data_IF_320878502644
#
_entry.id   IF_320878502644
#
_cell.length_a   1.000
_cell.length_b   1.000
_cell.length_c   1.000
_cell.angle_alpha   90.00
_cell.angle_beta   90.00
_cell.angle_gamma   90.00
#
_symmetry.space_group_name_H-M   'P 1'
#
loop_
_entity.id
_entity.type
_entity.pdbx_description
1 polymer ?
#
# COMPACT_ATOMS: atom_id res chain seq x y z
N UNK A 1 -20.99 31.26 -35.66
CA UNK A 1 -20.66 29.97 -36.07
C UNK A 1 -20.12 28.56 -35.87
N UNK A 2 -18.64 29.41 -35.49
CA UNK A 2 -17.39 29.00 -36.14
C UNK A 2 -16.94 28.73 -34.47
N UNK A 3 -16.95 29.02 -33.63
CA UNK A 3 -16.09 28.69 -32.29
C UNK A 3 -16.66 27.43 -31.68
N UNK A 4 -17.41 26.44 -32.15
CA UNK A 4 -18.00 25.20 -31.36
C UNK A 4 -17.05 23.94 -31.60
N UNK A 5 -16.80 24.53 -33.05
CA UNK A 5 -15.83 23.17 -33.62
C UNK A 5 -14.28 23.37 -32.90
N UNK A 6 -13.99 24.45 -33.00
CA UNK A 6 -12.46 24.44 -32.65
C UNK A 6 -12.18 23.80 -31.10
N UNK A 7 -13.08 23.88 -29.91
CA UNK A 7 -13.53 23.26 -29.03
C UNK A 7 -13.74 21.30 -29.14
N UNK A 8 -14.06 20.88 -29.76
CA UNK A 8 -14.27 19.42 -29.95
C UNK A 8 -13.07 19.48 -30.69
N UNK A 9 -12.41 19.71 -31.44
CA UNK A 9 -11.08 19.27 -32.21
C UNK A 9 -10.07 19.60 -31.35
N UNK A 10 -10.30 20.50 -30.40
CA UNK A 10 -8.98 20.39 -29.07
C UNK A 10 -9.24 19.48 -28.18
N UNK A 11 -10.51 18.79 -27.49
CA UNK A 11 -10.76 18.02 -27.50
C UNK A 11 -10.18 16.64 -27.35
N UNK A 12 -10.80 16.37 -29.07
CA UNK A 12 -10.29 14.97 -29.54
C UNK A 12 -8.99 15.09 -29.93
N UNK A 13 -8.06 15.78 -29.47
CA UNK A 13 -6.75 16.31 -29.49
C UNK A 13 -6.23 15.37 -28.13
N UNK A 14 -6.01 14.06 -28.36
CA UNK A 14 -4.88 13.75 -27.70
C UNK A 14 -4.90 12.49 -26.60
N UNK A 15 -6.52 11.32 -26.58
CA UNK A 15 -6.00 10.06 -26.15
C UNK A 15 -5.33 9.26 -27.78
N UNK A 16 -3.86 9.35 -27.28
CA UNK A 16 -3.28 8.72 -27.89
C UNK A 16 -3.70 7.16 -28.31
N UNK A 17 -4.87 7.04 -29.39
CA UNK A 17 -4.92 5.38 -28.94
C UNK A 17 -3.82 4.18 -29.23
N UNK A 18 -4.03 3.22 -28.21
CA UNK A 18 -2.97 2.11 -28.52
C UNK A 18 -3.62 0.58 -28.42
N UNK A 19 -2.77 -0.07 -29.46
CA UNK A 19 -3.13 -1.22 -29.65
C UNK A 19 -3.28 -2.14 -28.53
N UNK A 20 -3.95 -3.08 -28.18
CA UNK A 20 -4.22 -4.17 -26.98
C UNK A 20 -2.84 -4.56 -26.74
N UNK A 21 -1.89 -4.84 -28.00
CA UNK A 21 -0.76 -5.36 -27.58
C UNK A 21 0.26 -4.12 -26.78
N UNK A 22 0.32 -3.27 -27.00
CA UNK A 22 1.30 -1.67 -26.45
C UNK A 22 0.53 -1.74 -25.47
N UNK A 23 -0.75 -1.77 -24.91
CA UNK A 23 -1.42 -1.86 -23.77
C UNK A 23 -0.76 -2.67 -22.51
N UNK A 24 -0.72 -3.99 -23.50
CA UNK A 24 0.05 -5.06 -22.39
C UNK A 24 1.48 -4.92 -22.65
N UNK A 25 2.02 -4.28 -23.42
CA UNK A 25 3.91 -4.41 -22.87
C UNK A 25 3.30 -3.17 -21.53
N UNK A 26 2.86 -1.59 -21.77
CA UNK A 26 3.20 -0.53 -20.80
C UNK A 26 2.70 -1.52 -19.41
N UNK A 27 1.71 -2.19 -18.74
CA UNK A 27 1.41 -3.15 -18.39
C UNK A 27 2.42 -3.97 -17.73
N UNK A 28 2.89 -4.76 -18.45
CA UNK A 28 4.10 -5.18 -18.27
C UNK A 28 4.98 -4.20 -17.28
N UNK A 29 5.52 -3.46 -18.06
CA UNK A 29 6.65 -2.73 -17.22
C UNK A 29 6.40 -1.96 -16.37
N UNK A 30 4.81 -1.78 -16.19
CA UNK A 30 4.36 -1.33 -14.84
C UNK A 30 4.14 -2.34 -13.78
N UNK A 31 4.19 -3.38 -13.85
CA UNK A 31 4.23 -4.67 -13.20
C UNK A 31 5.81 -4.78 -12.45
N UNK A 32 6.61 -4.65 -13.50
CA UNK A 32 8.09 -5.05 -13.30
C UNK A 32 9.12 -4.10 -12.62
N UNK A 33 7.99 -2.44 -12.87
CA UNK A 33 8.71 -1.20 -12.25
C UNK A 33 8.50 -1.48 -10.40
N UNK A 34 7.31 -2.29 -9.88
CA UNK A 34 7.11 -2.46 -8.48
C UNK A 34 5.63 -3.29 -8.62
N UNK A 35 5.72 -4.14 -7.83
CA UNK A 35 4.79 -5.07 -7.31
C UNK A 35 3.40 -4.58 -7.46
N UNK A 36 2.55 -4.99 -8.21
CA UNK A 36 1.21 -4.33 -7.88
C UNK A 36 0.15 -5.64 -7.78
N UNK A 37 -1.00 -4.70 -7.04
CA UNK A 37 -2.25 -5.75 -6.81
C UNK A 37 -2.84 -5.45 -8.37
N UNK A 38 -4.35 -6.63 -8.58
CA UNK A 38 -5.10 -6.61 -9.36
C UNK A 38 -5.88 -4.94 -9.25
N UNK A 39 -6.51 -4.74 -8.38
CA UNK A 39 -6.75 -2.95 -8.00
C UNK A 39 -6.26 -2.32 -8.78
N UNK A 40 -5.11 -2.03 -8.72
CA UNK A 40 -4.01 -0.92 -9.38
C UNK A 40 -3.64 -1.12 -10.42
N UNK A 41 -3.66 -2.57 -10.92
CA UNK A 41 -3.94 -2.75 -12.39
C UNK A 41 -4.80 -2.67 -12.87
N UNK A 42 -5.59 -2.71 -12.65
CA UNK A 42 -7.66 -2.16 -12.91
C UNK A 42 -7.57 -0.57 -12.71
N UNK A 43 -7.63 -0.01 -11.78
CA UNK A 43 -7.39 1.25 -12.20
C UNK A 43 -6.58 1.72 -13.14
N UNK A 44 -5.16 1.39 -13.68
CA UNK A 44 -4.01 2.05 -14.52
C UNK A 44 -4.78 1.60 -15.52
N UNK A 45 -5.44 0.55 -15.97
CA UNK A 45 -6.46 -0.14 -17.34
C UNK A 45 -7.53 1.31 -17.58
N UNK A 46 -8.07 1.86 -16.57
CA UNK A 46 -8.83 3.14 -16.64
C UNK A 46 -8.38 3.96 -17.50
N UNK A 47 -6.80 4.29 -17.68
CA UNK A 47 -6.28 4.93 -18.49
C UNK A 47 -6.72 4.91 -20.17
N UNK A 48 -7.02 3.55 -20.51
CA UNK A 48 -7.32 3.21 -22.19
C UNK A 48 -8.75 2.96 -21.91
N UNK A 49 -9.01 2.79 -23.14
CA UNK A 49 -10.34 2.29 -23.41
C UNK A 49 -10.31 1.30 -23.62
N UNK A 50 -10.32 0.16 -22.97
CA UNK A 50 -10.47 -1.08 -23.03
C UNK A 50 -11.99 -2.12 -22.83
N UNK A 51 -12.24 -2.75 -23.83
CA UNK A 51 -13.60 -3.93 -23.69
C UNK A 51 -13.65 -4.40 -22.45
N UNK A 52 -14.47 -5.27 -21.85
CA UNK A 52 -13.67 -5.92 -21.09
C UNK A 52 -13.33 -7.42 -21.36
N UNK A 53 -13.13 -7.30 -22.59
CA UNK A 53 -12.56 -9.08 -23.36
C UNK A 53 -11.87 -8.87 -22.88
N UNK A 54 -11.05 -7.49 -23.71
CA UNK A 54 -9.68 -7.11 -23.67
C UNK A 54 -8.65 -6.96 -22.17
N UNK A 55 -9.93 -6.34 -21.20
CA UNK A 55 -8.76 -6.50 -20.02
C UNK A 55 -8.89 -7.42 -19.80
N UNK A 56 -9.55 -8.23 -19.73
CA UNK A 56 -9.65 -10.08 -19.16
C UNK A 56 -8.72 -10.53 -19.58
N UNK A 57 -7.72 -10.79 -21.47
CA UNK A 57 -6.74 -11.24 -22.07
C UNK A 57 -5.72 -10.64 -20.94
N UNK A 58 -5.64 -8.94 -20.94
CA UNK A 58 -4.59 -8.71 -20.54
C UNK A 58 -4.10 -9.11 -18.83
N UNK A 59 -5.46 -9.35 -18.32
CA UNK A 59 -5.21 -9.55 -17.15
C UNK A 59 -4.19 -11.05 -16.92
N UNK A 60 -5.03 -12.19 -17.77
CA UNK A 60 -4.52 -13.67 -17.62
C UNK A 60 -3.45 -13.49 -17.96
N UNK A 61 -2.58 -12.79 -19.23
CA UNK A 61 -1.80 -12.78 -19.65
C UNK A 61 -0.29 -12.32 -18.35
N UNK A 62 -0.98 -11.04 -17.62
CA UNK A 62 -0.09 -10.66 -16.57
C UNK A 62 0.20 -12.01 -15.63
N UNK A 63 -1.08 -12.82 -15.27
CA UNK A 63 -0.89 -13.62 -14.29
C UNK A 63 -0.06 -15.02 -14.99
N UNK A 64 -0.22 -15.64 -16.09
CA UNK A 64 0.29 -16.54 -16.52
C UNK A 64 2.18 -16.22 -16.76
N UNK A 65 2.21 -14.89 -16.74
CA UNK A 65 3.85 -14.42 -17.19
C UNK A 65 4.11 -14.12 -15.81
N UNK A 66 3.18 -14.42 -14.91
CA UNK A 66 3.68 -13.80 -13.17
C UNK A 66 4.48 -12.28 -13.15
N UNK A 67 3.88 -11.79 -14.11
CA UNK A 67 4.25 -9.98 -13.93
C UNK A 67 3.06 -9.78 -12.78
N UNK A 68 1.99 -10.45 -12.47
CA UNK A 68 1.04 -9.72 -11.45
C UNK A 68 0.70 -11.06 -10.76
N UNK A 69 1.21 -11.09 -9.40
CA UNK A 69 1.40 -11.96 -8.51
C UNK A 69 0.84 -11.31 -6.77
N UNK A 70 -0.52 -11.62 -6.69
CA UNK A 70 -0.81 -10.72 -5.40
C UNK A 70 -0.02 -11.58 -3.88
N UNK A 71 0.57 -12.82 -3.40
CA UNK A 71 1.24 -12.98 -2.72
C UNK A 71 2.72 -12.45 -2.92
N UNK A 72 3.42 -12.18 -4.08
CA UNK A 72 4.60 -11.63 -4.32
C UNK A 72 4.32 -9.90 -3.36
N UNK A 73 2.97 -9.49 -4.13
CA UNK A 73 2.90 -7.88 -3.86
C UNK A 73 2.23 -7.75 -1.96
N UNK A 74 1.58 -9.32 -1.68
CA UNK A 74 1.68 -8.75 0.09
C UNK A 74 2.81 -8.97 0.78
N UNK A 75 3.59 -9.68 0.72
CA UNK A 75 4.99 -9.72 0.75
C UNK A 75 5.77 -8.48 0.89
N UNK A 76 6.34 -7.86 -0.61
CA UNK A 76 7.01 -6.96 -0.53
C UNK A 76 6.04 -5.31 0.20
N UNK A 77 4.55 -5.50 -0.01
CA UNK A 77 4.06 -4.45 0.61
C UNK A 77 4.25 -4.67 2.28
N UNK A 78 3.95 -5.70 3.05
CA UNK A 78 4.21 -5.23 4.37
C UNK A 78 5.24 -5.46 4.73
N UNK A 79 7.06 -5.91 4.30
CA UNK A 79 7.53 -5.84 4.13
C UNK A 79 8.17 -4.02 4.28
N UNK A 80 7.91 -3.45 3.02
CA UNK A 80 8.04 -2.30 2.68
C UNK A 80 7.45 -1.07 3.38
N UNK A 81 6.01 -1.48 4.30
CA UNK A 81 5.63 -0.47 4.82
C UNK A 81 6.06 -0.70 6.42
N UNK A 82 6.53 -1.99 6.89
CA UNK A 82 6.38 -2.01 8.16
C UNK A 82 8.35 -1.82 8.22
N UNK A 83 8.84 -1.57 7.05
CA UNK A 83 10.74 -1.75 7.29
C UNK A 83 10.98 -0.02 6.96
N UNK A 84 10.13 0.68 6.05
CA UNK A 84 10.35 1.90 5.16
C UNK A 84 9.55 3.40 6.44
N UNK A 85 8.08 2.69 6.59
CA UNK A 85 7.09 3.47 7.55
C UNK A 85 6.90 3.22 9.23
N UNK A 86 7.74 1.61 9.30
CA UNK A 86 7.06 1.81 10.57
C UNK A 86 5.71 1.53 10.97
N UNK A 87 4.81 0.83 10.00
CA UNK A 87 3.66 0.71 10.33
C UNK A 87 3.65 -0.70 10.98
N UNK A 88 2.59 -1.33 12.02
CA UNK A 88 2.13 -2.11 12.70
C UNK A 88 1.55 -2.92 12.09
N UNK A 89 1.38 -4.48 12.33
CA UNK A 89 0.48 -5.14 11.54
C UNK A 89 -1.18 -5.22 11.34
N UNK A 90 -1.68 -4.50 12.33
CA UNK A 90 -3.28 -4.04 12.17
C UNK A 90 -3.22 -3.06 10.56
N UNK A 91 -2.14 -2.12 10.82
CA UNK A 91 -2.34 -1.06 9.55
C UNK A 91 -2.39 -1.89 8.31
N UNK A 92 -1.01 -2.32 8.64
CA UNK A 92 -0.44 -3.17 7.33
C UNK A 92 -2.23 -4.04 6.72
N UNK A 93 -2.29 -4.96 7.52
CA UNK A 93 -3.78 -5.29 7.29
C UNK A 93 -4.65 -4.68 6.84
N UNK A 94 -5.09 -3.62 7.50
CA UNK A 94 -6.08 -2.40 6.76
C UNK A 94 -6.00 -2.49 5.32
N UNK A 95 -4.64 -2.01 5.16
CA UNK A 95 -4.46 -1.40 3.95
C UNK A 95 -4.47 -2.48 2.80
N UNK A 96 -3.87 -3.71 3.28
CA UNK A 96 -4.33 -4.60 1.98
C UNK A 96 -5.35 -5.38 1.66
N UNK A 97 -6.61 -5.26 2.79
CA UNK A 97 -8.15 -5.87 2.71
C UNK A 97 -8.41 -4.45 1.94
N UNK A 98 -8.33 -3.55 2.12
CA UNK A 98 -8.71 -1.82 1.20
C UNK A 98 -8.20 -2.31 -0.72
N UNK A 99 -7.08 -3.11 -0.51
CA UNK A 99 -6.45 -3.72 -2.24
C UNK A 99 -7.46 -4.37 -2.73
N UNK A 100 -8.00 -5.54 -1.73
CA UNK A 100 -9.03 -6.18 -2.11
C UNK A 100 -7.87 -7.68 -1.72
N UNK A 101 -6.55 -7.91 -1.85
CA UNK A 101 -6.10 -8.59 -1.00
C UNK A 101 -6.50 -9.58 -0.33
N UNK A 102 -6.33 -11.18 -0.45
CA UNK A 102 -7.15 -12.28 0.00
C UNK A 102 -6.36 -12.37 1.58
N UNK A 103 -7.61 -12.88 2.13
CA UNK A 103 -6.93 -12.84 3.70
C UNK A 103 -5.78 -14.12 3.99
N UNK A 104 -5.50 -14.90 3.23
CA UNK A 104 -4.38 -16.17 2.88
C UNK A 104 -3.21 -15.44 2.59
N UNK A 105 -3.59 -14.31 1.52
CA UNK A 105 -2.24 -13.49 1.49
C UNK A 105 -1.80 -12.46 1.89
N UNK A 106 -2.80 -11.95 2.63
CA UNK A 106 -2.40 -11.16 3.58
C UNK A 106 -1.65 -12.23 5.11
N UNK A 107 -2.17 -12.75 5.22
CA UNK A 107 -1.31 -13.82 6.62
C UNK A 107 0.24 -14.42 6.03
N UNK A 108 0.46 -14.60 4.78
CA UNK A 108 1.64 -14.42 3.92
C UNK A 108 2.63 -13.58 4.38
N UNK A 109 2.24 -12.52 3.47
CA UNK A 109 2.41 -11.11 3.57
C UNK A 109 3.24 -10.72 5.25
N UNK A 110 1.81 -10.99 6.35
CA UNK A 110 2.48 -10.83 7.58
C UNK A 110 4.13 -11.50 8.27
N UNK A 111 3.76 -13.00 7.62
CA UNK A 111 5.52 -13.69 7.82
C UNK A 111 6.99 -13.07 7.72
N UNK A 112 6.24 -11.89 6.60
CA UNK A 112 7.98 -11.37 6.23
C UNK A 112 8.34 -10.32 7.56
N UNK A 113 7.45 -10.33 8.45
CA UNK A 113 7.68 -9.59 9.73
C UNK A 113 7.85 -10.43 10.78
N UNK A 114 9.47 -10.43 11.22
CA UNK A 114 9.55 -11.28 12.26
C UNK A 114 9.24 -10.79 13.79
N UNK A 115 8.66 -11.69 14.87
CA UNK A 115 8.69 -11.25 15.87
C UNK A 115 9.50 -10.19 17.05
N UNK A 116 10.80 -10.78 16.91
CA UNK A 116 11.85 -9.83 17.45
C UNK A 116 12.16 -8.18 16.68
N UNK A 117 11.77 -8.44 15.27
CA UNK A 117 11.89 -7.33 14.55
C UNK A 117 10.83 -6.46 14.74
N UNK A 118 9.84 -7.25 14.92
CA UNK A 118 8.61 -6.05 15.29
C UNK A 118 8.63 -5.48 16.55
N UNK A 119 8.92 -6.15 18.12
CA UNK A 119 8.91 -5.88 18.61
C UNK A 119 10.06 -4.97 19.57
N UNK A 120 11.43 -5.00 18.71
CA UNK A 120 12.48 -3.86 18.47
C UNK A 120 11.86 -2.95 18.03
N UNK A 121 11.29 -2.86 16.66
CA UNK A 121 10.93 -1.23 15.61
C UNK A 121 9.82 -0.56 17.13
N UNK A 122 9.39 -1.60 17.42
CA UNK A 122 7.63 -0.51 18.49
C UNK A 122 8.55 0.28 19.58
N UNK A 123 9.51 -0.49 20.05
CA UNK A 123 10.58 0.07 21.23
C UNK A 123 11.42 1.30 20.83
N UNK A 124 11.97 1.23 19.43
CA UNK A 124 12.79 2.41 18.96
C UNK A 124 12.05 3.66 18.46
N UNK A 125 10.88 3.16 18.00
CA UNK A 125 10.33 4.52 17.39
C UNK A 125 9.33 4.90 19.10
N UNK A 126 9.18 4.42 19.74
CA UNK A 126 8.83 4.47 20.72
C UNK A 126 8.84 5.33 21.48
N UNK A 127 10.66 5.53 21.95
CA UNK A 127 11.44 5.92 22.41
C UNK A 127 12.55 7.38 21.93
N UNK A 128 12.52 7.22 20.87
CA UNK A 128 12.55 8.26 19.99
C UNK A 128 11.59 9.41 19.92
N UNK A 129 9.98 8.69 19.98
CA UNK A 129 9.10 9.82 19.98
C UNK A 129 8.76 10.20 21.32
N UNK A 130 9.29 9.19 22.29
CA UNK A 130 9.38 10.03 23.57
C UNK A 130 10.24 11.38 24.12
N UNK A 131 11.48 11.22 23.43
CA UNK A 131 12.41 12.22 23.31
C UNK A 131 11.73 13.90 22.66
N UNK A 132 11.34 13.60 21.85
CA UNK A 132 10.38 14.39 21.30
C UNK A 132 9.10 15.05 21.73
N UNK A 133 8.74 14.15 22.56
CA UNK A 133 7.62 15.17 23.42
C UNK A 133 8.13 15.89 24.51
N UNK A 134 7.89 17.37 24.40
CA UNK A 134 8.44 18.57 24.90
C UNK A 134 6.99 18.63 26.25
N UNK A 135 6.29 17.74 26.58
CA UNK A 135 5.00 17.22 27.47
C UNK A 135 5.51 17.26 28.89
N UNK A 136 5.40 18.08 29.74
CA UNK A 136 5.49 17.60 30.86
C UNK A 136 4.67 16.99 32.24
N UNK A 137 3.93 17.06 31.54
CA UNK A 137 2.07 16.37 32.27
C UNK A 137 3.19 14.66 31.92
N UNK A 138 3.13 13.90 32.93
CA UNK A 138 3.36 12.13 32.58
C UNK A 138 1.83 11.43 31.95
N UNK A 139 1.01 12.00 31.96
CA UNK A 139 -0.57 11.30 31.71
C UNK A 139 -0.51 12.04 30.19
N UNK A 140 -0.49 13.00 30.06
CA UNK A 140 -0.75 13.71 29.10
C UNK A 140 0.71 13.31 27.85
N UNK A 141 1.58 12.99 28.11
CA UNK A 141 2.79 12.30 27.67
C UNK A 141 2.38 11.35 26.99
N UNK A 142 2.01 10.28 27.63
CA UNK A 142 1.44 8.82 27.49
C UNK A 142 0.38 8.89 26.74
N UNK A 143 -0.72 10.02 27.35
CA UNK A 143 -1.35 9.62 25.95
C UNK A 143 -1.41 9.91 24.81
N UNK A 144 -0.32 11.21 24.13
CA UNK A 144 0.71 11.74 23.03
C UNK A 144 1.29 10.20 22.78
N UNK A 145 2.03 9.24 22.95
CA UNK A 145 2.58 7.98 22.86
C UNK A 145 1.97 7.31 22.23
N UNK A 146 0.53 6.82 22.79
CA UNK A 146 -0.47 5.47 22.67
C UNK A 146 -1.59 6.06 21.43
N UNK A 147 -1.34 7.34 21.07
CA UNK A 147 -2.47 7.73 19.88
C UNK A 147 -1.20 7.79 18.70
N UNK A 148 0.43 7.91 18.80
CA UNK A 148 1.12 7.41 17.67
C UNK A 148 0.94 6.13 17.55
N UNK A 149 1.56 6.01 18.45
CA UNK A 149 1.32 4.05 18.04
C UNK A 149 0.27 3.77 17.56
N UNK A 150 -0.94 4.10 18.06
CA UNK A 150 -2.30 3.52 17.69
C UNK A 150 -2.59 3.80 15.93
N UNK A 151 -2.34 5.39 15.54
CA UNK A 151 -2.29 5.62 14.41
C UNK A 151 -1.40 5.02 13.18
N UNK A 152 0.17 4.39 14.13
CA UNK A 152 0.55 3.40 13.36
C UNK A 152 0.19 2.01 12.89
N UNK A 153 -0.60 1.94 13.96
CA UNK A 153 -1.37 0.49 13.61
C UNK A 153 -0.49 -0.59 14.51
N UNK A 154 -0.34 -0.52 15.56
CA UNK A 154 0.38 -1.44 16.48
C UNK A 154 -1.28 -1.88 17.60
N UNK A 155 -1.00 -3.45 17.61
CA UNK A 155 -1.87 -3.74 18.51
C UNK A 155 -2.01 -2.87 20.41
N UNK A 156 -3.10 -3.06 20.60
CA UNK A 156 -3.28 -2.17 21.72
C UNK A 156 -2.57 -2.76 22.95
N UNK A 157 -2.34 -4.40 23.35
CA UNK A 157 -1.77 -4.93 24.14
C UNK A 157 -0.24 -4.47 24.21
N UNK A 158 0.12 -4.59 23.02
CA UNK A 158 1.63 -4.46 22.71
C UNK A 158 1.90 -2.43 23.00
N UNK A 159 1.23 -2.27 22.52
CA UNK A 159 1.06 -0.15 22.99
C UNK A 159 1.48 0.15 24.18
N UNK A 160 0.49 -0.70 25.09
CA UNK A 160 0.18 -0.36 26.76
C UNK A 160 1.52 -0.83 27.08
N UNK A 161 1.89 -1.95 26.99
CA UNK A 161 3.25 -2.82 27.34
C UNK A 161 4.44 -1.79 27.29
N UNK A 162 4.76 -1.32 26.04
CA UNK A 162 5.96 -0.26 25.73
C UNK A 162 5.70 0.78 26.11
N UNK A 163 4.84 1.46 26.47
CA UNK A 163 4.73 2.70 27.01
C UNK A 163 4.82 2.67 28.59
N UNK A 164 4.71 1.23 29.15
CA UNK A 164 4.30 1.53 30.73
C UNK A 164 5.81 1.47 30.82
N UNK A 165 6.61 0.17 30.11
CA UNK A 165 8.10 0.37 30.17
C UNK A 165 9.04 1.62 29.85
N UNK A 166 8.70 2.46 29.33
CA UNK A 166 9.14 3.73 28.83
C UNK A 166 8.87 4.68 29.89
N UNK A 167 7.51 5.17 30.17
CA UNK A 167 7.28 6.03 31.25
C UNK A 167 7.20 5.11 32.48
N UNK A 168 8.00 4.83 32.89
CA UNK A 168 8.33 4.32 34.21
C UNK A 168 8.47 5.46 35.15
#
# INVERSE_FOLDING_TARGET
MCFFNLEIEFFMKLKKSFTVDEIKKKLEHYCVYQDRCHKEVETKMREYLLIPEAKEMIFLHLMQHNFLNEERFAKSFARGKFRIKKWGKQRIIRELKFKDISSYNIKTGLKEITDDEYLETILKITEKRNELIKETNQFKKRQKLISFLMRKGYESDLIYKTVNEIIC
#
